data_IF_365189955672
#
_entry.id   IF_365189955672
#
_cell.length_a   1.000
_cell.length_b   1.000
_cell.length_c   1.000
_cell.angle_alpha   90.00
_cell.angle_beta   90.00
_cell.angle_gamma   90.00
#
_symmetry.space_group_name_H-M   'P 1'
#
loop_
_entity.id
_entity.type
_entity.pdbx_description
1 polymer ?
#
# COMPACT_ATOMS: atom_id res chain seq x y z
N UNK A 1 -64.25 19.73 0.69
CA UNK A 1 -64.51 18.24 1.42
C UNK A 1 -63.31 17.25 1.87
N UNK A 2 -61.71 18.04 2.51
CA UNK A 2 -60.98 17.58 2.68
C UNK A 2 -60.48 16.34 4.49
N UNK A 3 -60.38 14.96 3.89
CA UNK A 3 -60.44 14.34 4.56
C UNK A 3 -58.81 14.01 5.05
N UNK A 4 -58.55 13.89 6.40
CA UNK A 4 -57.55 14.65 7.22
C UNK A 4 -57.41 13.20 7.82
N UNK A 5 -56.54 12.08 7.57
CA UNK A 5 -56.22 10.83 8.20
C UNK A 5 -55.32 10.83 8.79
N UNK A 6 -55.19 10.75 10.71
CA UNK A 6 -54.50 10.73 11.43
C UNK A 6 -53.51 9.07 11.55
N UNK A 7 -52.64 8.73 11.55
CA UNK A 7 -51.87 8.32 11.97
C UNK A 7 -51.46 7.90 13.39
N UNK A 8 -51.53 7.14 13.77
CA UNK A 8 -51.30 6.76 15.53
C UNK A 8 -50.07 6.87 15.88
N UNK A 9 -48.90 7.71 16.24
CA UNK A 9 -47.47 7.22 16.80
C UNK A 9 -47.05 5.91 17.71
N UNK A 10 -47.12 4.96 17.37
CA UNK A 10 -46.77 4.00 18.61
C UNK A 10 -45.31 4.31 19.05
N UNK A 11 -45.34 4.76 20.60
CA UNK A 11 -43.89 5.19 21.21
C UNK A 11 -43.77 3.59 22.19
N UNK A 12 -42.40 2.61 21.81
CA UNK A 12 -42.14 1.76 22.38
C UNK A 12 -40.31 1.96 23.04
N UNK A 13 -40.40 1.80 24.19
CA UNK A 13 -39.83 1.91 24.73
C UNK A 13 -38.77 0.65 25.14
N UNK A 14 -37.52 1.40 25.60
CA UNK A 14 -36.64 0.81 25.31
C UNK A 14 -35.97 0.29 26.58
N UNK A 15 -35.82 -1.00 27.09
CA UNK A 15 -35.85 -1.41 28.32
C UNK A 15 -34.15 -1.30 28.13
N UNK A 16 -33.51 -0.66 29.19
CA UNK A 16 -31.80 -1.08 29.03
C UNK A 16 -31.80 -1.91 30.35
N UNK A 17 -31.08 -2.86 29.42
CA UNK A 17 -30.21 -4.10 30.64
C UNK A 17 -28.62 -3.95 30.22
N UNK A 18 -28.19 -3.09 30.85
CA UNK A 18 -26.28 -3.57 31.06
C UNK A 18 -26.05 -4.51 32.17
N UNK A 19 -24.93 -5.31 31.46
CA UNK A 19 -24.52 -6.22 32.09
C UNK A 19 -22.92 -5.46 32.17
N UNK A 20 -22.05 -5.64 32.66
CA UNK A 20 -21.00 -5.24 32.84
C UNK A 20 -19.80 -6.12 32.56
N UNK A 21 -19.23 -6.59 31.47
CA UNK A 21 -18.57 -7.17 31.23
C UNK A 21 -16.95 -6.94 32.05
N UNK A 22 -16.62 -7.90 32.86
CA UNK A 22 -15.73 -8.55 33.43
C UNK A 22 -14.18 -8.73 32.70
N UNK A 23 -13.58 -7.37 33.07
CA UNK A 23 -12.00 -7.53 32.45
C UNK A 23 -11.44 -8.72 32.80
N UNK A 24 -10.97 -9.77 32.41
CA UNK A 24 -9.64 -10.57 32.50
C UNK A 24 -8.82 -9.84 32.24
N UNK A 25 -8.12 -9.41 33.00
CA UNK A 25 -6.60 -9.28 33.19
C UNK A 25 -5.71 -10.74 32.55
N UNK A 26 -4.44 -10.40 31.59
CA UNK A 26 -3.97 -11.33 31.25
C UNK A 26 -3.04 -11.12 31.66
N UNK A 27 -2.33 -12.32 32.96
CA UNK A 27 -1.48 -12.50 33.41
C UNK A 27 0.11 -12.48 33.23
N UNK A 28 0.70 -11.94 33.58
CA UNK A 28 1.94 -11.30 33.21
C UNK A 28 2.92 -12.55 33.80
N UNK A 29 3.17 -13.79 32.83
CA UNK A 29 3.78 -14.93 33.12
C UNK A 29 5.23 -14.55 32.38
N UNK A 30 6.17 -13.86 33.06
CA UNK A 30 7.44 -13.47 32.98
C UNK A 30 8.68 -15.00 32.85
N UNK A 31 8.46 -14.97 31.51
CA UNK A 31 9.70 -16.16 31.18
C UNK A 31 10.86 -15.51 31.30
N UNK A 32 11.27 -16.25 31.91
CA UNK A 32 13.05 -16.33 32.00
C UNK A 32 13.28 -16.21 30.91
N UNK A 33 14.83 -15.38 30.63
CA UNK A 33 15.70 -15.21 29.34
C UNK A 33 16.66 -16.33 29.86
N UNK A 34 16.93 -17.39 29.13
CA UNK A 34 18.24 -18.22 29.41
C UNK A 34 19.23 -17.55 28.95
N UNK A 35 20.24 -17.33 29.56
CA UNK A 35 21.53 -16.93 29.76
C UNK A 35 22.45 -17.91 28.89
N UNK A 36 22.85 -17.51 27.91
CA UNK A 36 23.86 -18.26 27.17
C UNK A 36 24.76 -18.43 28.26
N UNK A 37 25.73 -19.64 27.34
CA UNK A 37 26.90 -20.14 28.24
C UNK A 37 27.95 -19.08 27.61
N UNK A 38 28.63 -18.82 28.63
CA UNK A 38 29.92 -17.94 27.95
C UNK A 38 31.16 -18.73 27.73
N UNK A 39 31.49 -19.13 26.79
CA UNK A 39 32.73 -19.95 26.47
C UNK A 39 34.30 -19.07 27.07
N UNK A 40 34.61 -20.19 27.49
CA UNK A 40 35.82 -19.60 28.43
C UNK A 40 37.09 -19.04 26.99
N UNK A 41 37.70 -18.47 27.33
CA UNK A 41 39.23 -17.93 26.36
C UNK A 41 39.77 -18.95 26.39
N UNK A 42 39.82 -19.98 25.17
CA UNK A 42 41.22 -20.71 24.68
C UNK A 42 42.73 -19.67 24.66
N UNK A 43 43.45 -20.34 25.92
CA UNK A 43 44.80 -19.80 25.53
C UNK A 43 45.12 -19.99 24.69
N UNK A 44 45.71 -19.20 23.65
CA UNK A 44 46.59 -19.67 22.08
C UNK A 44 47.38 -20.20 22.44
N UNK A 45 48.58 -20.68 22.90
CA UNK A 45 49.50 -21.21 22.98
C UNK A 45 50.31 -21.05 21.20
N UNK A 46 51.41 -19.47 21.46
CA UNK A 46 51.75 -19.32 20.59
C UNK A 46 52.70 -20.72 20.30
N UNK A 47 53.25 -20.76 18.86
CA UNK A 47 54.56 -21.95 18.55
C UNK A 47 54.99 -21.08 18.70
N UNK A 48 56.18 -22.25 19.48
CA UNK A 48 57.90 -21.50 19.73
C UNK A 48 58.25 -20.55 18.56
N UNK A 49 58.90 -20.19 18.10
CA UNK A 49 59.80 -19.28 17.11
C UNK A 49 60.50 -20.22 16.14
N UNK A 50 60.70 -19.98 15.07
CA UNK A 50 61.15 -20.89 13.88
C UNK A 50 62.18 -20.01 13.56
N UNK A 51 63.31 -21.06 13.32
CA UNK A 51 64.62 -20.52 13.12
C UNK A 51 64.99 -19.71 11.53
N UNK A 52 65.61 -18.36 11.66
CA UNK A 52 65.40 -17.77 10.67
C UNK A 52 65.80 -18.52 9.20
N UNK A 53 64.88 -18.57 8.42
CA UNK A 53 64.82 -18.54 7.16
C UNK A 53 65.99 -18.28 6.72
N UNK A 54 67.59 -18.18 5.81
CA UNK A 54 68.12 -17.92 4.90
C UNK A 54 68.20 -17.94 3.60
N UNK A 55 67.32 -18.16 3.18
CA UNK A 55 66.65 -18.39 1.32
C UNK A 55 66.96 -16.88 0.97
N UNK A 56 67.45 -16.80 0.36
CA UNK A 56 67.80 -15.74 -0.85
C UNK A 56 66.22 -15.84 -1.49
N UNK A 57 65.74 -14.37 -0.89
CA UNK A 57 64.34 -13.77 -1.57
C UNK A 57 64.47 -13.48 -3.28
N UNK A 58 64.80 -14.85 -3.79
CA UNK A 58 64.59 -14.33 -5.82
C UNK A 58 63.28 -13.82 -5.65
N UNK A 59 62.98 -12.44 -5.48
CA UNK A 59 61.79 -11.55 -5.78
C UNK A 59 61.42 -11.94 -7.05
N UNK A 60 60.78 -13.13 -7.43
CA UNK A 60 59.48 -13.26 -8.82
C UNK A 60 59.19 -11.86 -9.30
N UNK A 61 59.48 -11.31 -9.71
CA UNK A 61 58.88 -10.22 -10.24
C UNK A 61 57.44 -10.57 -11.05
N UNK A 62 56.12 -10.90 -10.34
CA UNK A 62 55.12 -11.33 -11.21
C UNK A 62 54.66 -10.11 -12.66
N UNK A 63 54.73 -10.68 -13.58
CA UNK A 63 54.27 -9.08 -14.85
C UNK A 63 52.54 -8.74 -13.94
N UNK A 64 52.94 -7.20 -14.25
CA UNK A 64 51.74 -6.90 -14.07
C UNK A 64 50.59 -7.70 -13.90
N UNK A 65 49.53 -7.82 -13.83
CA UNK A 65 48.61 -8.01 -13.77
C UNK A 65 47.82 -6.87 -14.65
N UNK A 66 47.41 -6.98 -15.84
CA UNK A 66 46.60 -5.91 -16.82
C UNK A 66 45.92 -5.38 -15.51
N UNK A 67 45.37 -4.43 -15.49
CA UNK A 67 44.04 -3.56 -14.61
C UNK A 67 43.44 -4.39 -14.88
N UNK A 68 42.16 -4.64 -14.21
CA UNK A 68 40.90 -5.90 -14.02
C UNK A 68 39.83 -3.82 -15.00
N UNK A 69 40.00 -4.42 -16.19
CA UNK A 69 38.84 -3.53 -16.79
C UNK A 69 37.44 -4.12 -16.45
N UNK A 70 37.32 -5.18 -15.89
CA UNK A 70 36.02 -5.52 -15.52
C UNK A 70 34.91 -4.17 -15.04
N UNK A 71 34.17 -3.61 -15.91
CA UNK A 71 33.22 -2.70 -15.34
C UNK A 71 33.07 -3.07 -14.12
N UNK A 72 32.88 -1.90 -12.86
CA UNK A 72 32.60 -2.04 -11.21
C UNK A 72 31.15 -2.53 -11.90
N UNK A 73 30.20 -3.70 -11.42
CA UNK A 73 29.35 -4.50 -11.58
C UNK A 73 28.00 -3.33 -11.08
N UNK A 74 27.41 -2.62 -11.19
CA UNK A 74 26.47 -1.27 -10.66
C UNK A 74 25.91 -2.38 -9.85
N UNK A 75 26.03 -1.62 -8.13
CA UNK A 75 24.71 -2.30 -7.12
C UNK A 75 23.92 -1.46 -7.59
N UNK A 76 22.36 -2.63 -8.02
CA UNK A 76 21.42 -2.13 -8.28
C UNK A 76 20.49 -1.36 -6.48
N UNK A 77 20.13 -0.32 -7.20
CA UNK A 77 19.29 0.69 -5.65
C UNK A 77 18.09 0.39 -6.66
N UNK A 78 17.33 0.55 -5.38
CA UNK A 78 15.45 0.61 -5.30
C UNK A 78 14.96 1.99 -4.35
N UNK A 79 14.24 2.51 -5.17
CA UNK A 79 13.96 3.84 -4.71
C UNK A 79 12.05 3.69 -4.91
N UNK A 80 11.36 4.15 -3.91
CA UNK A 80 10.05 4.61 -3.78
C UNK A 80 9.99 5.86 -4.28
N UNK A 81 8.74 6.25 -5.57
CA UNK A 81 8.27 7.27 -6.28
C UNK A 81 7.61 7.78 -5.33
N UNK A 82 6.52 7.24 -4.91
CA UNK A 82 5.27 8.11 -4.08
C UNK A 82 5.63 8.44 -3.11
N UNK A 83 4.93 9.46 -2.95
CA UNK A 83 5.44 11.22 -2.34
C UNK A 83 4.00 10.60 -0.91
N UNK A 84 3.83 10.09 0.15
CA UNK A 84 2.80 8.99 1.76
C UNK A 84 3.01 8.20 1.06
N UNK A 85 3.07 6.84 0.48
CA UNK A 85 2.89 5.67 0.07
C UNK A 85 2.26 5.21 1.18
N UNK A 86 2.11 4.90 2.52
CA UNK A 86 1.80 4.86 3.32
C UNK A 86 0.17 5.49 3.58
N UNK A 87 -0.19 6.31 3.60
CA UNK A 87 -0.80 7.50 3.37
C UNK A 87 -1.12 8.08 4.34
N UNK A 88 -0.13 7.62 5.65
CA UNK A 88 -0.39 7.81 7.57
C UNK A 88 0.10 9.49 7.69
N UNK A 89 0.73 10.40 6.73
CA UNK A 89 0.87 11.27 7.00
C UNK A 89 -0.30 12.54 6.63
N UNK A 90 -0.17 13.31 8.09
CA UNK A 90 -0.99 14.36 8.57
C UNK A 90 -0.69 15.79 7.95
N UNK A 91 -1.29 16.73 7.20
CA UNK A 91 -3.19 15.94 7.51
C UNK A 91 -3.28 14.95 6.10
N UNK A 92 -4.22 14.48 6.47
CA UNK A 92 -4.65 13.21 5.27
C UNK A 92 -4.62 13.86 4.23
N UNK A 93 -4.49 12.76 2.85
CA UNK A 93 -4.18 13.07 1.88
C UNK A 93 -3.21 13.96 1.26
N UNK A 94 -2.20 14.41 2.09
CA UNK A 94 -0.88 14.67 1.84
C UNK A 94 -0.16 14.24 0.58
N UNK A 95 0.45 14.47 -0.15
CA UNK A 95 0.97 14.28 -1.90
C UNK A 95 0.24 13.46 -2.33
N UNK A 96 -1.15 13.62 -2.45
CA UNK A 96 -1.89 12.65 -3.10
C UNK A 96 -2.95 13.80 -3.77
N UNK A 97 -4.07 13.67 -4.90
CA UNK A 97 -4.72 14.24 -5.37
C UNK A 97 -5.95 13.69 -5.32
N UNK A 98 -6.86 13.82 -4.68
CA UNK A 98 -8.84 13.42 -4.23
C UNK A 98 -9.64 14.51 -5.26
N UNK A 99 -10.01 13.46 -5.96
CA UNK A 99 -11.40 13.81 -6.80
C UNK A 99 -12.85 13.10 -6.46
N UNK A 100 -13.17 13.21 -4.99
CA UNK A 100 -14.40 12.67 -4.71
C UNK A 100 -15.60 12.97 -5.21
N UNK A 101 -16.58 11.44 -4.86
CA UNK A 101 -18.04 11.81 -5.91
C UNK A 101 -18.32 13.04 -5.38
N UNK A 102 -19.02 13.88 -6.29
CA UNK A 102 -20.13 15.21 -5.83
C UNK A 102 -21.15 15.18 -5.94
N UNK A 103 -22.30 16.00 -5.19
CA UNK A 103 -23.62 16.24 -5.13
C UNK A 103 -23.79 14.97 -3.98
N UNK A 104 -23.45 14.30 -3.07
CA UNK A 104 -23.92 13.60 -2.02
C UNK A 104 -24.42 14.07 -1.00
N UNK A 105 -25.50 13.93 -0.58
CA UNK A 105 -26.21 14.62 0.68
C UNK A 105 -24.92 14.53 1.87
N UNK A 106 -24.87 15.49 2.29
CA UNK A 106 -23.65 16.36 3.10
C UNK A 106 -22.93 16.58 2.74
N UNK A 107 -22.53 16.59 1.10
CA UNK A 107 -21.25 16.88 0.27
C UNK A 107 -20.32 15.69 0.32
N UNK A 108 -19.17 16.43 -0.24
CA UNK A 108 -18.52 14.99 -0.63
C UNK A 108 -17.24 14.89 0.49
N UNK A 109 -16.99 13.38 0.42
CA UNK A 109 -16.55 12.71 1.28
C UNK A 109 -14.93 12.41 1.18
N UNK A 110 -13.87 13.37 1.89
CA UNK A 110 -12.18 12.83 1.63
C UNK A 110 -12.05 11.60 1.63
N UNK A 111 -11.10 11.28 0.76
CA UNK A 111 -10.93 9.79 -0.14
C UNK A 111 -10.14 9.19 1.18
N UNK A 112 -9.25 9.77 1.60
CA UNK A 112 -7.88 9.55 2.62
C UNK A 112 -8.49 10.29 4.17
N UNK A 113 -8.78 9.27 5.08
CA UNK A 113 -9.53 9.16 6.12
C UNK A 113 -9.13 8.54 7.08
N UNK A 114 -9.67 8.72 8.17
CA UNK A 114 -10.06 7.32 9.33
C UNK A 114 -10.88 7.13 9.38
N UNK A 115 -11.63 7.39 8.39
CA UNK A 115 -13.22 7.24 8.78
C UNK A 115 -13.94 5.87 8.28
N UNK A 116 -12.86 4.72 7.01
CA UNK A 116 -13.08 3.95 6.57
C UNK A 116 -11.66 2.80 7.65
N UNK A 117 -11.94 1.30 6.90
CA UNK A 117 -10.98 0.44 7.26
C UNK A 117 -9.71 0.70 7.15
N UNK A 118 -8.97 0.95 7.94
CA UNK A 118 -7.43 0.63 7.92
C UNK A 118 -6.44 -0.11 8.19
N UNK A 119 -5.27 -0.30 7.20
CA UNK A 119 -5.09 -1.60 7.67
C UNK A 119 -3.27 -1.12 8.16
N UNK A 120 -2.78 0.02 8.26
CA UNK A 120 -2.19 0.73 8.54
C UNK A 120 -2.86 2.14 9.44
N UNK A 121 -2.53 3.07 10.65
CA UNK A 121 -3.32 4.03 11.29
C UNK A 121 -2.20 5.45 10.56
N UNK A 122 -2.84 6.64 10.57
CA UNK A 122 -4.10 6.65 10.89
C UNK A 122 -5.00 6.53 9.76
N UNK A 123 -4.28 6.84 8.58
CA UNK A 123 -5.29 7.21 7.26
C UNK A 123 -5.02 5.68 6.26
N UNK A 124 -6.68 5.79 5.77
CA UNK A 124 -6.40 4.37 4.39
C UNK A 124 -7.13 5.47 2.98
N UNK A 125 -6.90 4.95 1.95
CA UNK A 125 -7.97 5.50 1.04
C UNK A 125 -9.41 4.84 1.03
N UNK A 126 -10.42 5.50 0.85
CA UNK A 126 -11.94 4.94 1.01
C UNK A 126 -12.55 5.40 -0.25
N UNK A 127 -12.68 4.23 -1.75
CA UNK A 127 -13.05 4.68 -3.15
C UNK A 127 -14.98 4.07 -3.23
N UNK A 128 -15.37 4.57 -3.43
CA UNK A 128 -16.97 4.18 -3.34
C UNK A 128 -18.07 4.48 -2.44
N UNK A 129 -18.41 3.71 -2.15
CA UNK A 129 -19.64 4.00 -0.23
C UNK A 129 -20.65 4.60 -0.72
N UNK A 130 -20.92 4.85 -1.83
CA UNK A 130 -22.60 5.71 -1.99
C UNK A 130 -22.85 5.04 -3.68
N UNK A 131 -24.24 4.76 -3.39
CA UNK A 131 -24.71 4.63 -4.65
C UNK A 131 -25.35 5.90 -5.83
N UNK A 132 -25.00 5.60 -6.76
CA UNK A 132 -25.13 6.44 -7.79
C UNK A 132 -26.85 7.25 -7.51
N UNK A 133 -27.58 6.64 -7.23
CA UNK A 133 -28.80 7.81 -6.77
C UNK A 133 -29.03 8.50 -5.48
N UNK A 134 -28.09 8.66 -5.07
CA UNK A 134 -27.98 9.30 -3.89
C UNK A 134 -27.16 10.62 -3.95
N UNK A 135 -26.25 10.39 -5.44
CA UNK A 135 -26.41 11.68 -5.97
C UNK A 135 -26.55 12.08 -6.91
N UNK A 136 -28.14 11.58 -7.46
CA UNK A 136 -28.99 11.89 -8.59
C UNK A 136 -29.00 11.35 -9.70
N UNK A 137 -27.71 10.35 -9.99
CA UNK A 137 -26.79 9.85 -11.19
C UNK A 137 -27.46 8.31 -11.41
N UNK A 138 -26.74 8.03 -13.06
CA UNK A 138 -26.83 6.47 -12.81
C UNK A 138 -25.42 6.26 -12.85
N UNK A 139 -24.72 6.52 -12.52
CA UNK A 139 -23.38 6.23 -12.32
C UNK A 139 -22.20 7.18 -11.44
N UNK A 140 -21.85 7.02 -10.37
CA UNK A 140 -20.82 7.83 -9.84
C UNK A 140 -19.38 7.10 -9.91
N UNK A 141 -18.37 8.29 -9.48
CA UNK A 141 -16.80 7.65 -9.60
C UNK A 141 -16.22 8.70 -8.77
N UNK A 142 -15.37 8.12 -8.10
CA UNK A 142 -14.49 8.63 -6.84
C UNK A 142 -12.79 8.46 -7.77
N UNK A 143 -11.45 9.49 -7.73
CA UNK A 143 -10.59 8.96 -8.16
C UNK A 143 -9.56 9.54 -6.71
N UNK A 144 -8.53 8.76 -7.22
CA UNK A 144 -7.29 9.42 -6.15
C UNK A 144 -5.75 9.23 -6.87
N UNK A 145 -5.25 10.10 -7.28
CA UNK A 145 -4.15 9.99 -8.20
C UNK A 145 -2.90 10.60 -7.35
N UNK A 146 -1.74 10.37 -7.88
CA UNK A 146 -0.83 11.05 -7.69
C UNK A 146 0.20 10.49 -8.95
N UNK A 147 1.12 12.14 -9.55
CA UNK A 147 1.98 12.03 -10.66
C UNK A 147 3.41 11.94 -9.84
N UNK A 148 4.11 11.07 -10.77
CA UNK A 148 5.45 10.26 -10.58
C UNK A 148 6.55 10.18 -11.34
N UNK A 149 7.78 10.90 -11.27
CA UNK A 149 8.91 10.61 -12.20
C UNK A 149 9.97 9.71 -11.84
N UNK A 150 10.22 9.15 -12.72
CA UNK A 150 11.45 7.90 -12.61
C UNK A 150 12.49 8.27 -13.07
N UNK A 151 13.91 8.04 -12.80
CA UNK A 151 15.09 7.91 -12.91
C UNK A 151 15.33 7.33 -14.26
N UNK A 152 16.38 8.33 -15.35
CA UNK A 152 16.37 8.26 -16.37
C UNK A 152 16.88 6.94 -16.78
N UNK A 153 17.57 6.14 -15.82
CA UNK A 153 18.53 4.88 -15.77
C UNK A 153 17.64 3.64 -14.79
N UNK A 154 16.16 3.84 -14.78
CA UNK A 154 15.35 3.28 -14.43
C UNK A 154 15.27 2.07 -15.20
N UNK A 155 15.72 0.52 -14.58
CA UNK A 155 15.09 -0.38 -15.14
C UNK A 155 13.91 -1.62 -15.01
N UNK A 156 13.39 -1.44 -13.93
CA UNK A 156 12.23 -2.52 -13.24
C UNK A 156 11.56 -1.47 -12.75
N UNK A 157 10.21 -1.30 -12.88
CA UNK A 157 9.01 -0.78 -11.78
C UNK A 157 8.11 -1.69 -11.45
N UNK A 158 7.98 -1.35 -10.01
CA UNK A 158 6.65 -1.95 -9.38
C UNK A 158 5.72 -1.09 -8.36
N UNK A 159 4.65 -1.85 -9.11
CA UNK A 159 3.35 -1.38 -7.97
C UNK A 159 2.98 -2.01 -7.17
N UNK A 160 2.86 -1.87 -5.82
CA UNK A 160 2.21 -3.15 -5.03
C UNK A 160 1.07 -1.76 -3.71
N UNK A 161 0.75 -2.82 -2.71
CA UNK A 161 -0.36 -2.44 -1.73
C UNK A 161 -1.08 -3.35 -1.18
N UNK A 162 -1.82 -3.00 -0.47
CA UNK A 162 -2.68 -3.30 0.07
C UNK A 162 -3.95 -3.10 -0.48
N UNK A 163 -5.12 -3.85 -0.25
CA UNK A 163 -6.88 -3.63 -0.62
C UNK A 163 -7.74 -4.45 -0.61
N UNK A 164 -8.66 -3.90 -0.18
CA UNK A 164 -10.14 -4.94 0.67
C UNK A 164 -11.47 -4.28 -0.29
N UNK A 165 -11.94 -5.09 -0.44
CA UNK A 165 -13.93 -4.91 -1.08
C UNK A 165 -14.51 -4.95 -0.10
N UNK A 166 -15.81 -4.34 0.54
CA UNK A 166 -16.47 -4.45 0.88
C UNK A 166 -18.38 -3.95 0.50
N UNK A 167 -18.92 -3.82 1.29
CA UNK A 167 -20.48 -3.27 0.70
C UNK A 167 -21.26 -3.98 0.79
N UNK A 168 -22.73 -3.52 0.34
CA UNK A 168 -23.95 -3.65 0.10
C UNK A 168 -24.03 -4.83 -1.23
N UNK A 169 -23.18 -4.19 -1.80
CA UNK A 169 -23.49 -5.14 -3.45
C UNK A 169 -23.79 -6.53 -3.46
N UNK A 170 -24.49 -7.06 -4.61
CA UNK A 170 -24.65 -8.57 -4.91
C UNK A 170 -22.93 -8.69 -5.32
N UNK A 171 -22.96 -10.32 -4.63
CA UNK A 171 -21.23 -11.16 -5.14
C UNK A 171 -21.48 -11.77 -6.28
N UNK A 172 -22.49 -11.76 -6.86
CA UNK A 172 -22.64 -12.74 -8.06
C UNK A 172 -23.13 -12.07 -9.46
N UNK A 173 -22.96 -10.50 -9.46
CA UNK A 173 -23.29 -9.94 -10.63
C UNK A 173 -22.25 -8.64 -10.36
N UNK A 174 -21.96 -8.24 -11.51
CA UNK A 174 -20.54 -7.32 -11.15
C UNK A 174 -21.42 -5.94 -11.80
N UNK A 175 -21.50 -5.16 -10.70
CA UNK A 175 -22.66 -3.91 -11.06
C UNK A 175 -21.26 -2.47 -10.53
N UNK A 176 -20.29 -2.57 -9.79
CA UNK A 176 -19.50 -1.60 -9.26
C UNK A 176 -17.99 -2.36 -9.50
N UNK A 177 -16.92 -1.65 -10.06
CA UNK A 177 -15.69 -1.39 -10.26
C UNK A 177 -15.08 -0.71 -9.94
N UNK A 178 -13.81 -1.03 -9.64
CA UNK A 178 -12.08 -0.71 -9.46
C UNK A 178 -11.04 -0.56 -10.45
N UNK A 179 -10.58 0.05 -10.69
CA UNK A 179 -9.34 0.18 -11.31
C UNK A 179 -8.41 0.99 -10.44
N UNK A 180 -6.74 0.31 -10.55
CA UNK A 180 -5.88 0.74 -10.13
C UNK A 180 -4.68 0.76 -11.76
N UNK A 181 -4.63 1.68 -12.12
CA UNK A 181 -3.69 2.35 -13.51
C UNK A 181 -2.49 3.21 -13.48
N UNK A 182 -1.61 2.81 -14.46
CA UNK A 182 -0.60 3.63 -14.72
C UNK A 182 -0.97 4.35 -16.21
N UNK A 183 -0.80 5.84 -15.83
CA UNK A 183 -1.67 6.27 -17.16
C UNK A 183 -0.20 7.47 -17.27
N UNK A 184 -0.28 7.96 -18.23
CA UNK A 184 0.36 9.40 -18.94
C UNK A 184 -0.70 10.22 -18.40
N UNK A 185 0.17 11.51 -17.86
CA UNK A 185 -0.44 12.82 -17.00
C UNK A 185 -1.74 13.18 -17.84
N UNK A 186 -1.80 13.37 -19.32
CA UNK A 186 -2.84 13.34 -19.89
C UNK A 186 -4.05 12.09 -19.72
N UNK A 187 -3.84 11.18 -18.74
CA UNK A 187 -4.86 10.42 -18.84
C UNK A 187 -4.99 9.24 -19.95
N UNK A 188 -4.06 9.14 -20.85
CA UNK A 188 -4.26 7.99 -21.87
C UNK A 188 -3.66 6.61 -20.84
N UNK A 189 -3.97 5.56 -21.04
CA UNK A 189 -3.63 4.25 -20.11
C UNK A 189 -2.55 3.93 -20.90
N UNK A 190 -1.39 3.72 -19.72
CA UNK A 190 0.03 2.93 -19.98
C UNK A 190 -0.09 1.48 -19.55
N UNK A 191 -0.66 0.91 -18.83
CA UNK A 191 -0.87 -0.50 -18.19
C UNK A 191 -2.07 -0.10 -16.98
N UNK A 192 -3.09 -1.64 -17.27
CA UNK A 192 -3.77 -1.48 -15.97
C UNK A 192 -2.49 -2.53 -14.80
N UNK A 193 -2.70 -2.23 -13.51
CA UNK A 193 -2.14 -3.04 -12.31
C UNK A 193 -2.99 -3.98 -11.31
N UNK A 194 -4.47 -3.45 -11.51
CA UNK A 194 -5.45 -4.24 -11.15
C UNK A 194 -6.68 -4.25 -11.38
N UNK A 195 -7.67 -4.72 -11.14
CA UNK A 195 -8.91 -4.67 -11.20
C UNK A 195 -9.37 -5.34 -10.46
N UNK A 196 -10.79 -4.44 -9.43
CA UNK A 196 -11.99 -5.38 -8.61
C UNK A 196 -13.37 -4.90 -9.01
N UNK A 197 -13.90 -5.67 -8.43
CA UNK A 197 -15.62 -5.36 -8.39
C UNK A 197 -16.15 -5.81 -7.17
N UNK A 198 -17.39 -5.92 -6.76
CA UNK A 198 -18.76 -6.09 -5.86
C UNK A 198 -17.90 -7.49 -6.04
N UNK A 199 -17.90 -8.45 -6.98
CA UNK A 199 -18.22 -9.97 -6.91
C UNK A 199 -16.89 -10.41 -6.14
N UNK A 200 -15.94 -10.09 -5.43
CA UNK A 200 -14.44 -9.86 -4.83
C UNK A 200 -14.43 -9.74 -3.74
N UNK A 201 -15.46 -9.80 -2.60
CA UNK A 201 -15.40 -9.39 -1.04
C UNK A 201 -14.43 -9.95 -0.48
N UNK A 202 -13.65 -9.15 0.72
CA UNK A 202 -12.44 -9.52 1.03
C UNK A 202 -12.90 -9.41 2.66
N UNK A 203 -12.50 -10.42 3.70
CA UNK A 203 -12.83 -9.92 4.86
C UNK A 203 -11.56 -9.29 5.73
N UNK A 204 -10.58 -9.20 4.90
CA UNK A 204 -9.42 -8.16 5.58
C UNK A 204 -8.77 -7.67 4.18
N UNK A 205 -7.79 -7.03 4.52
CA UNK A 205 -6.38 -6.55 3.73
C UNK A 205 -5.97 -7.61 2.37
N UNK A 206 -5.73 -7.44 1.75
CA UNK A 206 -4.97 -8.63 0.26
C UNK A 206 -3.70 -7.60 0.01
N UNK A 207 -2.61 -8.18 0.26
CA UNK A 207 -1.57 -7.57 -0.40
C UNK A 207 -1.49 -7.87 -1.82
N UNK A 208 -1.12 -7.13 -2.42
CA UNK A 208 -0.84 -6.97 -4.25
C UNK A 208 0.32 -7.02 -4.44
N UNK A 209 0.79 -7.08 -5.70
CA UNK A 209 2.35 -6.55 -6.10
C UNK A 209 2.21 -6.91 -7.58
N UNK A 210 2.77 -5.70 -8.78
CA UNK A 210 2.53 -6.22 -9.74
C UNK A 210 3.81 -5.29 -10.44
N UNK A 211 4.91 -6.51 -11.30
CA UNK A 211 6.00 -5.68 -11.84
C UNK A 211 5.22 -5.39 -13.12
N UNK A 212 5.70 -3.95 -13.69
CA UNK A 212 5.21 -3.30 -14.77
C UNK A 212 5.80 -4.02 -16.16
N UNK A 213 5.43 -4.10 -17.02
CA UNK A 213 6.15 -4.17 -18.60
C UNK A 213 6.92 -3.21 -19.48
N UNK A 214 5.73 -2.13 -19.31
CA UNK A 214 6.34 -0.59 -19.66
C UNK A 214 7.30 -0.47 -19.37
N UNK A 215 8.38 0.20 -20.29
CA UNK A 215 9.39 1.08 -19.81
C UNK A 215 8.98 2.64 -19.23
N UNK A 216 9.69 2.89 -17.95
CA UNK A 216 9.09 4.42 -17.40
C UNK A 216 10.28 5.62 -17.02
N UNK A 217 11.03 4.71 -17.36
CA UNK A 217 12.58 5.42 -17.21
C UNK A 217 12.69 7.05 -17.98
N UNK A 218 13.19 7.78 -17.13
CA UNK A 218 12.59 9.19 -17.28
C UNK A 218 11.54 10.02 -17.73
N UNK A 219 10.58 8.90 -17.08
CA UNK A 219 8.95 9.31 -17.79
C UNK A 219 7.82 10.13 -16.41
N UNK A 220 7.49 10.99 -16.30
CA UNK A 220 6.33 11.72 -15.32
C UNK A 220 5.43 10.74 -15.82
N UNK A 221 4.81 9.90 -14.61
CA UNK A 221 3.29 9.47 -15.15
C UNK A 221 2.48 9.14 -14.16
N UNK A 222 1.43 9.07 -13.83
CA UNK A 222 0.11 9.01 -13.37
C UNK A 222 -0.15 7.55 -12.76
N UNK A 223 -0.08 7.13 -11.24
CA UNK A 223 -0.80 6.41 -10.50
C UNK A 223 -1.83 6.78 -10.23
N UNK A 224 -3.16 5.76 -10.71
CA UNK A 224 -4.33 6.47 -10.23
C UNK A 224 -5.48 5.47 -9.98
N UNK A 225 -6.13 5.67 -8.76
CA UNK A 225 -7.13 4.16 -8.25
C UNK A 225 -8.37 5.03 -9.13
N UNK A 226 -9.41 4.59 -9.42
CA UNK A 226 -10.76 4.87 -9.76
C UNK A 226 -11.39 3.77 -9.53
N UNK A 227 -12.61 4.48 -8.65
CA UNK A 227 -14.08 3.73 -8.19
C UNK A 227 -15.19 4.17 -9.32
N UNK A 228 -15.91 3.18 -9.87
CA UNK A 228 -17.45 3.78 -10.29
C UNK A 228 -18.30 2.74 -9.83
N UNK A 229 -19.48 3.27 -9.07
CA UNK A 229 -20.31 2.92 -8.73
C UNK A 229 -21.77 2.98 -9.80
N UNK A 230 -22.72 1.61 -9.10
CA UNK A 230 -23.70 1.82 -10.55
C UNK A 230 -24.86 2.75 -9.28
N UNK A 231 -26.13 2.74 -9.89
CA UNK A 231 -27.50 3.37 -9.21
C UNK A 231 -28.14 2.57 -8.30
N UNK A 232 -27.91 1.53 -7.85
CA UNK A 232 -28.18 1.22 -6.44
C UNK A 232 -27.15 0.61 -6.01
N UNK A 233 -27.25 0.02 -4.47
CA UNK A 233 -26.46 -0.35 -3.65
C UNK A 233 -24.83 0.56 -3.60
N UNK A 234 -24.16 0.13 -3.21
CA UNK A 234 -22.45 0.27 -2.77
C UNK A 234 -21.65 -0.58 -2.76
N UNK A 235 -20.69 -0.71 -3.03
CA UNK A 235 -19.02 -0.96 -2.80
C UNK A 235 -18.35 -0.20 -2.57
N UNK A 236 -17.52 -0.50 -1.34
CA UNK A 236 -16.40 0.15 -0.61
C UNK A 236 -14.75 -0.65 -1.59
N UNK A 237 -14.34 0.06 -2.19
CA UNK A 237 -12.51 -0.13 -2.18
C UNK A 237 -11.84 0.61 -1.08
N UNK A 238 -10.96 -0.14 -0.91
CA UNK A 238 -10.50 0.30 0.10
C UNK A 238 -8.39 -0.18 -0.23
N UNK A 239 -7.72 1.15 -0.14
CA UNK A 239 -6.29 1.06 -0.34
C UNK A 239 -5.69 1.30 0.26
N UNK A 240 -4.49 0.71 1.17
CA UNK A 240 -3.59 1.38 2.19
C UNK A 240 -1.72 1.34 1.55
N UNK A 241 -1.29 1.51 2.24
CA UNK A 241 0.28 1.18 2.24
C UNK A 241 0.36 0.71 0.23
N UNK A 242 0.45 1.72 -0.25
CA UNK A 242 0.57 2.30 -1.81
C UNK A 242 2.68 2.00 -2.08
N UNK A 243 2.82 1.42 -3.21
CA UNK A 243 4.40 1.44 -3.70
C UNK A 243 4.30 1.87 -4.43
N UNK A 244 4.84 2.63 -5.72
CA UNK A 244 5.41 2.60 -6.56
C UNK A 244 7.17 3.17 -6.56
N UNK A 245 7.57 1.56 -7.05
CA UNK A 245 9.13 1.22 -7.06
C UNK A 245 10.21 1.24 -8.24
N UNK A 246 10.77 1.80 -8.13
CA UNK A 246 11.85 1.64 -9.68
C UNK A 246 13.18 1.03 -9.42
N UNK A 247 13.99 0.26 -10.03
CA UNK A 247 15.20 -0.31 -9.74
C UNK A 247 15.86 0.25 -10.78
N UNK A 248 17.20 0.87 -10.60
CA UNK A 248 18.10 1.69 -11.48
C UNK A 248 19.13 1.94 -10.79
N UNK A 249 20.45 1.75 -11.68
CA UNK A 249 22.22 1.93 -11.90
C UNK A 249 22.45 3.01 -11.34
N UNK A 250 22.85 3.68 -10.14
CA UNK A 250 23.49 4.85 -10.23
C UNK A 250 24.61 5.22 -10.85
N UNK A 251 24.95 6.24 -12.04
CA UNK A 251 26.51 6.41 -12.22
C UNK A 251 27.20 6.66 -11.63
#
# INVERSE_FOLDING_TARGET
MRLVLGVPLLLLGCAAGGRPLEQEQPDSSTQAVDAKPEIPPQDMVLPADAPPDTTPDSAVVLPDTPPDTTPDACVAQVTETLANPALDLAPAGVGWTEVPIQNLPGGPYPIISSDGVVSSAPFAAWLGGAAAEDAGASTITDQLYQDVTFPADATTFVVGGMSAVGGSESTTVVFDTFTLDVLETNGTLIENVMTLNNTQPSAAYVTFSKSLTSNLAGRTVRLRATSTNDITLHTNFFLDNLSFKATFCPP
#
